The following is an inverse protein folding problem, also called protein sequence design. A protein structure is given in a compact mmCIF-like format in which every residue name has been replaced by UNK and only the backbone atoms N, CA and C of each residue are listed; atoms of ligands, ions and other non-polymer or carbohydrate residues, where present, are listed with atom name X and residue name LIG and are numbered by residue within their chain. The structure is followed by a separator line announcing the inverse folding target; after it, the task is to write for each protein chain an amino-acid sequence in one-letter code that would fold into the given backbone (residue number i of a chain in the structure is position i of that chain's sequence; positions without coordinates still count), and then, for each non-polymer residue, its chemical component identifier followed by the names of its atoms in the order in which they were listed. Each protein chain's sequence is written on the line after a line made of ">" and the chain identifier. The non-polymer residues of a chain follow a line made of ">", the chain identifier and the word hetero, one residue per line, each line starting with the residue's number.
data_IF_622802598428
#
_entry.id   IF_622802598428
#
_cell.length_a   1.000
_cell.length_b   1.000
_cell.length_c   1.000
_cell.angle_alpha   90.00
_cell.angle_beta   90.00
_cell.angle_gamma   90.00
#
_symmetry.space_group_name_H-M   'P 1'
#
loop_
_entity.id
_entity.type
_entity.pdbx_description
1 polymer ?
#
# COMPACT_ATOMS: atom_id res chain seq x y z
N UNK A 1 -1.71 -19.09 -4.32
CA UNK A 1 -0.47 -19.69 -4.98
C UNK A 1 0.18 -18.27 -5.93
N UNK A 2 1.42 -17.93 -6.08
CA UNK A 2 2.31 -16.79 -6.74
C UNK A 2 1.45 -16.97 -7.95
N UNK A 3 1.63 -18.44 -8.54
CA UNK A 3 1.23 -18.36 -10.31
C UNK A 3 -0.46 -17.66 -10.35
N UNK A 4 -1.12 -17.90 -9.43
CA UNK A 4 -2.72 -17.12 -9.64
C UNK A 4 -2.74 -15.97 -9.66
N UNK A 5 -1.48 -15.45 -8.55
CA UNK A 5 -1.42 -13.64 -8.30
C UNK A 5 -1.08 -13.59 -9.87
N UNK A 6 0.19 -14.14 -10.60
CA UNK A 6 0.85 -13.79 -11.71
C UNK A 6 0.03 -13.91 -12.91
N UNK A 7 -1.18 -14.41 -13.10
CA UNK A 7 -1.71 -14.88 -13.89
C UNK A 7 -3.25 -13.53 -13.73
N UNK A 8 -3.40 -13.59 -13.07
CA UNK A 8 -4.57 -12.46 -12.85
C UNK A 8 -3.32 -10.68 -12.84
N UNK A 9 -2.25 -10.70 -12.68
CA UNK A 9 -1.52 -9.51 -13.26
C UNK A 9 -1.79 -8.95 -14.65
N UNK A 10 -1.33 -10.42 -15.25
CA UNK A 10 -1.15 -10.25 -16.43
C UNK A 10 -2.96 -9.79 -17.49
N UNK A 11 -4.02 -10.41 -16.86
CA UNK A 11 -5.01 -9.46 -16.99
C UNK A 11 -5.64 -8.45 -16.61
N UNK A 12 -5.38 -8.05 -15.60
CA UNK A 12 -5.24 -6.40 -15.36
C UNK A 12 -4.38 -5.44 -16.21
N UNK A 13 -3.09 -6.39 -16.40
CA UNK A 13 -2.41 -5.49 -17.32
C UNK A 13 -2.74 -5.04 -18.79
N UNK A 14 -3.53 -4.06 -19.30
CA UNK A 14 -3.75 -3.58 -20.05
C UNK A 14 -3.05 -3.14 -20.96
N UNK A 15 -2.00 -3.28 -20.91
CA UNK A 15 -0.23 -2.86 -21.78
C UNK A 15 0.83 -2.80 -20.96
N UNK A 16 1.68 -2.71 -21.79
CA UNK A 16 3.03 -3.00 -20.93
C UNK A 16 4.12 -1.50 -20.46
N UNK A 17 3.28 -1.13 -19.86
CA UNK A 17 3.93 0.29 -19.04
C UNK A 17 4.00 0.20 -17.78
N UNK A 18 5.14 1.09 -17.20
CA UNK A 18 5.22 1.62 -16.23
C UNK A 18 3.52 1.70 -15.18
N UNK A 19 3.00 2.56 -15.63
CA UNK A 19 1.56 2.65 -14.94
C UNK A 19 0.43 1.82 -15.13
N UNK A 20 0.54 0.76 -16.19
CA UNK A 20 0.00 -0.45 -15.84
C UNK A 20 0.11 -1.52 -15.13
N UNK A 21 2.02 -1.76 -14.64
CA UNK A 21 2.38 -2.72 -13.87
C UNK A 21 1.95 -1.96 -12.23
N UNK A 22 1.87 -0.14 -12.33
CA UNK A 22 1.28 -0.01 -11.20
C UNK A 22 -0.21 -0.55 -10.83
N UNK A 23 -1.05 -0.37 -11.90
CA UNK A 23 -2.01 -1.09 -11.31
C UNK A 23 -2.64 -2.54 -10.88
N UNK A 24 -1.51 -3.15 -11.87
CA UNK A 24 -1.36 -4.66 -11.59
C UNK A 24 -0.84 -4.83 -10.03
N UNK A 25 0.15 -4.40 -9.73
CA UNK A 25 0.60 -4.34 -8.59
C UNK A 25 -0.15 -4.41 -7.24
N UNK A 26 -1.19 -2.84 -7.77
CA UNK A 26 -2.48 -2.64 -6.34
C UNK A 26 -3.43 -3.82 -6.51
N UNK A 27 -3.96 -4.69 -7.57
CA UNK A 27 -4.42 -5.83 -7.45
C UNK A 27 -3.85 -7.03 -7.04
N UNK A 28 -2.42 -6.97 -6.98
CA UNK A 28 -1.80 -8.09 -6.74
C UNK A 28 -1.73 -8.11 -5.44
N UNK A 29 -1.23 -7.05 -4.85
CA UNK A 29 -1.54 -6.54 -3.20
C UNK A 29 -2.70 -6.99 -2.30
N UNK A 30 -3.82 -6.25 -3.32
CA UNK A 30 -5.33 -6.99 -2.47
C UNK A 30 -6.02 -8.09 -2.90
N UNK A 31 -5.41 -8.84 -3.61
CA UNK A 31 -5.37 -10.49 -3.69
C UNK A 31 -4.65 -11.27 -2.76
N UNK A 32 -3.41 -10.82 -2.47
CA UNK A 32 -2.66 -11.27 -1.12
C UNK A 32 -3.60 -11.25 -0.09
N UNK A 33 -3.57 -9.81 0.20
CA UNK A 33 -4.03 -9.32 1.64
C UNK A 33 -5.47 -10.41 1.60
N UNK A 34 -6.31 -10.60 0.53
CA UNK A 34 -7.37 -11.30 0.99
C UNK A 34 -6.85 -12.62 1.39
N UNK A 35 -6.37 -13.33 0.29
CA UNK A 35 -5.83 -14.99 0.69
C UNK A 35 -4.76 -14.90 1.85
N UNK A 36 -4.37 -14.09 2.49
CA UNK A 36 -3.51 -14.28 3.90
C UNK A 36 -4.75 -13.46 5.18
N UNK A 37 -5.28 -12.67 4.61
CA UNK A 37 -6.75 -12.58 5.73
C UNK A 37 -7.53 -13.59 6.12
N UNK A 38 -7.90 -14.13 4.83
CA UNK A 38 -8.90 -15.10 5.01
C UNK A 38 -7.92 -16.40 5.80
N UNK A 39 -7.08 -16.54 5.23
CA UNK A 39 -6.30 -18.05 5.93
C UNK A 39 -5.68 -17.26 7.73
N UNK A 40 -5.46 -16.26 7.93
CA UNK A 40 -5.10 -15.60 9.34
C UNK A 40 -6.13 -15.40 10.12
N UNK A 41 -7.74 -14.84 9.86
CA UNK A 41 -8.31 -14.50 10.33
C UNK A 41 -8.27 -12.83 10.53
N UNK A 42 -7.68 -12.36 9.71
CA UNK A 42 -7.44 -10.46 9.57
C UNK A 42 -8.97 -10.44 9.42
N UNK A 43 -9.30 -8.98 9.91
CA UNK A 43 -10.72 -8.46 9.88
C UNK A 43 -9.97 -6.47 9.30
N UNK A 44 -9.27 -6.48 9.08
CA UNK A 44 -8.61 -5.31 8.78
C UNK A 44 -9.60 -4.64 8.00
N UNK A 45 -10.20 -3.35 8.76
CA UNK A 45 -11.08 -2.11 8.58
C UNK A 45 -9.87 -1.35 8.04
N UNK A 46 -10.27 -0.03 7.20
CA UNK A 46 -9.77 0.99 6.72
C UNK A 46 -9.03 2.05 8.08
N UNK A 47 -8.47 2.09 8.14
CA UNK A 47 -7.25 2.37 8.97
C UNK A 47 -7.78 4.16 9.74
N UNK A 48 -8.74 4.66 9.37
CA UNK A 48 -9.37 5.91 9.98
C UNK A 48 -10.22 5.73 10.60
N UNK A 49 -10.78 4.55 10.87
CA UNK A 49 -11.53 3.78 12.06
C UNK A 49 -10.87 3.86 13.46
N UNK A 50 -10.73 4.67 14.24
CA UNK A 50 -9.58 4.99 15.80
C UNK A 50 -10.36 4.01 16.43
N UNK A 51 -11.70 3.39 16.06
CA UNK A 51 -12.14 2.39 17.08
C UNK A 51 -11.72 0.79 17.30
N UNK A 52 -10.52 0.76 16.79
CA UNK A 52 -9.69 -0.66 16.81
C UNK A 52 -8.53 -1.26 18.17
N UNK A 53 -8.43 -0.02 18.64
CA UNK A 53 -7.57 -0.34 19.75
C UNK A 53 -7.67 -1.66 20.72
N UNK A 54 -6.97 -2.80 20.27
CA UNK A 54 -7.40 -3.62 20.90
C UNK A 54 -7.65 -4.81 20.51
N UNK A 55 -8.58 -4.46 19.03
CA UNK A 55 -8.61 -5.65 18.03
C UNK A 55 -7.74 -6.11 17.85
N UNK A 56 -7.05 -7.40 17.98
CA UNK A 56 -6.19 -8.14 17.34
C UNK A 56 -6.18 -8.53 16.12
N UNK A 57 -6.69 -8.10 15.48
CA UNK A 57 -7.41 -8.44 13.45
C UNK A 57 -7.45 -7.01 13.20
N UNK A 58 -7.13 -5.98 13.35
CA UNK A 58 -6.72 -4.80 13.32
C UNK A 58 -5.45 -4.49 12.89
N UNK A 59 -5.00 -3.95 12.04
CA UNK A 59 -3.54 -3.59 11.41
C UNK A 59 -3.13 -2.24 11.99
N UNK A 60 -2.17 -1.57 12.45
CA UNK A 60 -1.76 -0.16 12.09
C UNK A 60 -0.79 -0.06 10.97
N UNK A 61 -0.84 1.29 10.28
CA UNK A 61 -0.21 1.71 9.37
C UNK A 61 1.47 1.06 9.49
N UNK A 62 1.98 0.66 10.28
CA UNK A 62 3.75 0.21 10.24
C UNK A 62 3.33 -1.10 10.02
N UNK A 63 2.58 -2.02 10.70
CA UNK A 63 1.89 -3.37 10.27
C UNK A 63 1.38 -3.63 8.10
N UNK A 64 0.46 -2.51 8.10
CA UNK A 64 0.13 -2.65 6.71
C UNK A 64 1.44 -2.10 6.03
N UNK A 65 2.28 -0.95 5.94
CA UNK A 65 3.24 -1.00 5.51
C UNK A 65 3.95 -2.03 5.21
N UNK A 66 5.04 -2.77 6.00
CA UNK A 66 5.85 -3.97 6.38
C UNK A 66 4.94 -4.80 5.71
N UNK A 67 3.86 -5.48 5.68
CA UNK A 67 2.95 -6.81 5.12
C UNK A 67 3.27 -5.94 3.60
N UNK A 68 2.52 -4.70 2.89
CA UNK A 68 2.60 -4.48 1.80
C UNK A 68 4.16 -4.58 1.61
N UNK A 69 5.21 -4.16 1.83
CA UNK A 69 6.54 -4.31 1.49
C UNK A 69 6.71 -5.44 1.09
N UNK A 70 6.71 -6.57 2.21
CA UNK A 70 6.48 -8.36 2.17
C UNK A 70 5.93 -8.42 1.02
N UNK A 71 5.13 -8.28 0.36
CA UNK A 71 4.15 -8.77 -0.76
C UNK A 71 4.99 -7.93 -1.92
N UNK A 72 5.17 -6.98 -2.12
CA UNK A 72 6.04 -6.09 -2.84
C UNK A 72 7.48 -6.94 -3.51
N UNK A 73 8.33 -7.71 -2.28
CA UNK A 73 9.47 -8.54 -2.64
C UNK A 73 9.61 -9.61 -2.63
N UNK A 74 7.84 -10.12 -2.43
CA UNK A 74 7.66 -11.63 -3.11
C UNK A 74 7.41 -11.31 -4.63
N UNK A 75 6.53 -10.38 -5.21
CA UNK A 75 6.31 -10.11 -6.26
C UNK A 75 7.73 -9.83 -7.08
N UNK A 76 8.66 -8.88 -6.80
CA UNK A 76 9.78 -8.57 -7.12
C UNK A 76 10.67 -10.41 -6.95
N UNK A 77 10.92 -10.67 -5.97
CA UNK A 77 11.68 -12.16 -6.36
C UNK A 77 11.27 -12.73 -7.37
N UNK A 78 9.71 -13.46 -7.97
CA UNK A 78 9.64 -13.85 -9.02
C UNK A 78 9.47 -13.40 -10.16
N UNK A 79 9.81 -12.27 -10.53
CA UNK A 79 10.05 -11.60 -11.60
C UNK A 79 8.84 -10.36 -12.32
N UNK A 80 8.38 -10.58 -11.44
CA UNK A 80 6.46 -10.13 -11.44
C UNK A 80 6.53 -8.41 -11.76
N UNK A 81 7.56 -7.53 -11.33
CA UNK A 81 8.21 -6.09 -11.56
C UNK A 81 9.04 -6.11 -12.48
N UNK A 82 8.36 -5.83 -13.58
CA UNK A 82 9.09 -4.81 -15.18
C UNK A 82 10.00 -3.85 -15.04
N UNK A 83 9.33 -3.12 -14.29
CA UNK A 83 9.42 -0.60 -14.55
C UNK A 83 9.35 -0.61 -13.16
N UNK A 84 9.18 -1.42 -12.23
CA UNK A 84 9.50 -1.08 -10.90
C UNK A 84 10.84 -1.96 -10.17
N UNK A 85 11.14 -1.38 -9.02
CA UNK A 85 11.77 -1.89 -8.20
C UNK A 85 11.44 -1.67 -6.29
N UNK A 86 11.42 -2.54 -5.26
CA UNK A 86 11.23 -2.00 -4.19
C UNK A 86 11.62 -1.12 -3.21
N UNK A 87 10.86 -0.43 -3.12
CA UNK A 87 12.01 0.61 -2.46
C UNK A 87 12.05 1.03 -0.54
N UNK A 88 12.42 1.64 -0.15
CA UNK A 88 12.68 1.83 1.14
C UNK A 88 11.58 2.02 1.51
N UNK A 89 10.63 1.51 3.09
CA UNK A 89 9.20 2.46 3.41
C UNK A 89 9.54 3.85 3.64
N UNK A 90 8.71 4.48 3.69
CA UNK A 90 8.43 5.89 4.17
C UNK A 90 7.49 6.20 5.33
N UNK A 91 7.70 7.22 5.62
CA UNK A 91 6.62 7.92 6.59
C UNK A 91 6.70 9.01 6.51
N UNK A 92 5.45 9.86 6.78
CA UNK A 92 4.93 11.14 7.15
C UNK A 92 4.84 11.73 8.32
N UNK A 93 4.08 12.80 8.70
CA UNK A 93 3.94 13.35 9.75
C UNK A 93 4.95 13.63 10.80
N UNK A 94 4.38 14.55 11.54
CA UNK A 94 5.31 15.09 12.62
C UNK A 94 4.44 15.17 14.42
N UNK A 95 4.93 14.20 14.81
CA UNK A 95 4.67 13.73 16.37
C UNK A 95 4.38 15.18 17.28
N UNK A 96 5.85 16.00 17.33
CA UNK A 96 5.67 17.26 17.78
C UNK A 96 4.53 18.12 17.53
N UNK A 97 4.06 18.38 16.19
CA UNK A 97 3.05 19.02 15.40
C UNK A 97 1.72 18.98 16.37
N UNK A 98 1.60 17.21 15.67
CA UNK A 98 0.43 16.63 16.13
C UNK A 98 0.08 16.88 18.03
N UNK A 99 0.92 16.71 18.79
CA UNK A 99 1.10 16.99 20.27
C UNK A 99 0.84 18.90 20.22
N UNK A 100 1.62 19.44 19.55
CA UNK A 100 1.30 20.83 20.34
C UNK A 100 -0.06 21.45 19.35
N UNK A 101 -0.52 21.05 18.43
CA UNK A 101 -1.36 21.80 17.61
C UNK A 101 -2.58 21.24 17.69
N UNK A 102 -2.70 20.39 18.87
CA UNK A 102 -4.52 19.34 18.93
C UNK A 102 -4.47 18.81 17.53
N UNK A 103 -4.08 18.26 16.47
CA UNK A 103 -4.86 17.83 15.20
C UNK A 103 -3.76 16.77 15.34
N UNK A 104 -4.24 15.48 15.65
CA UNK A 104 -3.68 14.35 16.29
C UNK A 104 -3.86 14.05 14.52
N UNK A 105 -4.58 13.96 14.09
CA UNK A 105 -5.14 12.85 12.60
C UNK A 105 -4.18 13.52 11.65
N UNK A 106 -3.91 14.67 11.52
CA UNK A 106 -3.40 15.36 10.10
C UNK A 106 -1.72 15.18 10.29
N UNK A 107 -1.38 14.93 11.63
CA UNK A 107 0.18 15.30 12.17
C UNK A 107 0.87 13.75 12.65
N UNK A 108 -0.39 12.84 12.53
CA UNK A 108 0.42 11.30 13.21
C UNK A 108 1.09 11.14 12.41
N UNK A 109 2.14 10.11 12.56
CA UNK A 109 2.89 9.55 11.88
C UNK A 109 2.54 8.38 11.31
N UNK A 110 2.42 8.90 9.97
CA UNK A 110 2.04 7.62 8.74
C UNK A 110 3.01 6.71 7.85
N UNK A 111 2.99 5.48 7.89
CA UNK A 111 4.16 4.77 7.05
C UNK A 111 3.46 4.40 6.18
N UNK A 112 4.30 4.05 4.69
CA UNK A 112 3.83 3.26 3.35
C UNK A 112 5.10 2.91 3.21
N UNK A 113 4.55 1.50 2.12
CA UNK A 113 5.23 0.85 1.15
C UNK A 113 5.98 1.82 0.17
N UNK A 114 6.70 1.21 -0.37
CA UNK A 114 7.14 2.33 -1.80
C UNK A 114 7.94 1.22 -3.01
N UNK A 115 7.60 1.70 -3.81
CA UNK A 115 8.09 1.13 -5.42
C UNK A 115 8.80 2.22 -6.21
N UNK A 116 10.18 2.03 -6.73
CA UNK A 116 10.83 2.99 -8.02
C UNK A 116 10.56 2.83 -9.17
N UNK A 117 10.37 3.40 -9.70
CA UNK A 117 10.43 3.52 -11.54
C UNK A 117 11.71 3.21 -11.85
N UNK A 118 12.26 1.85 -12.23
CA UNK A 118 13.66 1.87 -12.69
C UNK A 118 14.03 2.88 -13.66
N UNK A 119 13.49 3.63 -14.51
CA UNK A 119 13.69 4.30 -16.05
C UNK A 119 13.46 5.61 -15.50
N UNK A 120 13.16 6.13 -14.57
CA UNK A 120 13.15 7.45 -14.09
C UNK A 120 13.12 7.65 -12.74
N UNK A 121 13.25 6.92 -11.97
CA UNK A 121 13.89 6.70 -10.43
C UNK A 121 12.48 7.55 -9.90
N UNK A 122 11.60 7.82 -10.48
CA UNK A 122 10.58 8.18 -9.66
C UNK A 122 9.83 7.37 -8.49
N UNK A 123 9.67 7.28 -7.61
CA UNK A 123 8.79 6.90 -6.30
C UNK A 123 7.54 7.10 -6.13
N UNK A 124 6.54 6.04 -5.95
CA UNK A 124 5.73 5.99 -5.40
C UNK A 124 5.21 5.05 -4.36
N UNK A 125 4.39 5.53 -3.34
CA UNK A 125 3.63 5.28 -2.34
C UNK A 125 2.84 4.09 -2.59
N UNK A 126 2.43 2.84 -1.87
CA UNK A 126 1.95 1.99 -2.05
C UNK A 126 1.39 1.78 -0.84
N UNK A 127 -0.02 2.51 -0.44
CA UNK A 127 -0.53 2.44 0.71
C UNK A 127 -1.83 1.74 0.74
N UNK A 128 -1.89 0.96 1.92
CA UNK A 128 -3.21 -0.41 1.93
C UNK A 128 -3.53 0.62 3.07
N UNK A 129 -3.26 0.89 3.91
CA UNK A 129 -3.68 0.96 5.46
C UNK A 129 -4.95 1.83 5.54
N UNK A 130 -5.41 2.71 4.61
CA UNK A 130 -6.53 4.02 4.34
C UNK A 130 -7.43 3.08 4.06
N UNK A 131 -7.45 2.13 3.39
CA UNK A 131 -8.38 1.09 3.19
C UNK A 131 -8.65 -0.12 3.38
N UNK A 132 -10.10 -0.94 3.33
CA UNK A 132 -10.20 -2.16 4.21
C UNK A 132 -9.20 -2.86 3.48
N UNK A 133 -8.85 -4.42 4.33
CA UNK A 133 -7.90 -5.55 4.01
C UNK A 133 -8.78 -6.31 2.63
N UNK A 134 -7.35 -5.96 1.96
CA UNK A 134 -8.22 -6.50 0.26
C UNK A 134 -8.52 -5.67 -0.73
N UNK A 135 -8.88 -4.79 -0.17
CA UNK A 135 -9.38 -3.51 -1.19
C UNK A 135 -7.74 -3.18 -1.87
N UNK A 136 -7.99 -2.35 -3.28
CA UNK A 136 -6.62 -2.01 -3.82
C UNK A 136 -6.09 -1.03 -3.31
N UNK A 137 -4.79 -1.29 -2.86
CA UNK A 137 -4.23 0.01 -2.13
C UNK A 137 -4.03 1.85 -3.02
N UNK A 138 -4.15 2.76 -2.52
CA UNK A 138 -3.21 4.05 -3.16
C UNK A 138 -2.17 3.50 -3.78
N UNK A 139 -1.80 4.33 -4.45
CA UNK A 139 -0.41 3.85 -5.58
C UNK A 139 -0.43 5.62 -6.11
N UNK A 140 0.64 6.13 -5.69
CA UNK A 140 0.22 7.83 -6.12
C UNK A 140 1.71 8.12 -5.81
N UNK A 141 2.34 9.10 -6.84
CA UNK A 141 3.88 9.64 -6.41
C UNK A 141 4.18 10.34 -4.89
N UNK A 142 5.09 9.89 -4.40
CA UNK A 142 5.74 10.00 -2.93
C UNK A 142 5.36 11.44 -2.57
N UNK A 143 6.13 12.53 -3.89
CA UNK A 143 5.43 14.19 -3.76
C UNK A 143 3.95 14.22 -3.10
N UNK A 144 3.23 13.51 -3.81
CA UNK A 144 1.43 13.65 -3.92
C UNK A 144 0.96 13.17 -2.74
N UNK A 145 1.93 12.26 -2.31
CA UNK A 145 1.36 10.99 -0.93
C UNK A 145 2.00 12.57 0.23
N UNK A 146 3.08 12.84 -0.04
CA UNK A 146 3.40 13.46 1.13
C UNK A 146 2.76 14.95 1.62
N UNK A 147 2.06 15.14 0.62
CA UNK A 147 0.95 16.54 0.85
C UNK A 147 -0.27 16.79 1.07
N UNK A 148 -0.62 15.17 0.39
CA UNK A 148 -2.22 15.33 0.87
C UNK A 148 -2.86 14.69 1.60
N UNK A 149 -3.80 15.22 2.49
CA UNK A 149 -4.24 14.51 3.48
C UNK A 149 -5.02 13.07 3.05
N UNK A 150 -4.33 12.10 3.96
CA UNK A 150 -4.28 10.79 3.91
C UNK A 150 -6.00 10.26 2.93
N UNK A 151 -7.01 10.74 3.52
CA UNK A 151 -8.26 11.02 2.89
C UNK A 151 -9.04 10.96 1.24
N UNK A 152 -7.55 11.94 1.23
CA UNK A 152 -7.81 12.13 -0.15
C UNK A 152 -7.03 11.33 -1.36
N UNK A 153 -6.25 10.55 -0.89
CA UNK A 153 -5.88 9.72 -1.63
C UNK A 153 -7.06 8.76 -2.55
N UNK A 154 -6.54 8.75 -4.18
CA UNK A 154 -7.37 7.75 -4.93
C UNK A 154 -6.99 6.36 -4.41
N UNK A 155 -7.80 5.53 -4.58
CA UNK A 155 -7.87 4.34 -5.05
C UNK A 155 -7.22 3.98 -6.60
N UNK A 156 -6.38 3.09 -6.36
CA UNK A 156 -5.86 2.73 -7.64
C UNK A 156 -7.05 2.16 -8.64
N UNK A 157 -7.64 2.67 -9.67
CA UNK A 157 -8.78 2.10 -10.28
C UNK A 157 -8.60 0.75 -11.12
N UNK A 158 -9.44 -0.03 -11.64
CA UNK A 158 -8.73 -1.50 -12.21
C UNK A 158 -9.29 -0.79 -13.48
#
# INVERSE_FOLDING_TARGET
>A
DIQDIAAEMRKVKKGDTPFQERRAIAYAIAMIEKKVGAKLGIKDRAGMEFGGTGDPTQQDCVDEATNTTSYLLILQSHGLLKYHTVGIPMTKGDLLKATLQGDPVKYWPHWTAVIQETKTGQRFAVDSWIYANGENPAVVEVEKWYIKDIDNLPKATN
#
